data_IF_595521911002
#
_entry.id   IF_595521911002
#
_cell.length_a   1.000
_cell.length_b   1.000
_cell.length_c   1.000
_cell.angle_alpha   90.00
_cell.angle_beta   90.00
_cell.angle_gamma   90.00
#
_symmetry.space_group_name_H-M   'P 1'
#
loop_
_entity.id
_entity.type
_entity.pdbx_description
1 polymer ?
#
# COMPACT_ATOMS: atom_id res chain seq x y z
N UNK A 1 1.36 9.96 -8.24
CA UNK A 1 2.08 10.34 -9.58
C UNK A 1 2.86 11.87 -9.54
N UNK A 2 3.85 11.75 -8.95
CA UNK A 2 4.71 12.99 -10.17
C UNK A 2 5.74 12.59 -9.97
N UNK A 3 6.44 13.32 -10.44
CA UNK A 3 7.83 13.77 -11.58
C UNK A 3 9.41 14.10 -10.42
N UNK A 4 10.25 13.30 -10.91
CA UNK A 4 11.50 13.37 -10.53
C UNK A 4 12.04 12.26 -9.35
N UNK A 5 11.85 11.38 -9.47
CA UNK A 5 12.42 9.91 -8.06
C UNK A 5 12.42 10.09 -6.76
N UNK A 6 11.66 10.70 -5.93
CA UNK A 6 11.47 10.81 -4.47
C UNK A 6 10.01 10.79 -3.98
N UNK A 7 10.10 9.88 -3.10
CA UNK A 7 8.91 9.39 -2.46
C UNK A 7 8.10 10.37 -1.59
N UNK A 8 7.72 11.27 -2.25
CA UNK A 8 7.04 12.59 -1.77
C UNK A 8 5.20 12.10 -1.76
N UNK A 9 5.02 10.87 -0.87
CA UNK A 9 4.09 10.29 -1.03
C UNK A 9 3.78 11.33 0.58
N UNK A 10 3.24 11.76 0.86
CA UNK A 10 2.46 11.89 1.88
C UNK A 10 1.50 10.63 2.79
N UNK A 11 2.53 9.43 2.99
CA UNK A 11 1.92 8.53 3.24
C UNK A 11 1.52 8.79 5.14
N UNK A 12 0.15 9.16 4.99
CA UNK A 12 0.09 9.65 6.65
C UNK A 12 0.83 8.76 7.34
N UNK A 13 1.76 9.28 8.45
CA UNK A 13 2.70 8.59 9.56
C UNK A 13 1.08 7.71 10.16
N UNK A 14 1.56 6.65 9.98
CA UNK A 14 0.09 5.53 10.00
C UNK A 14 0.18 4.74 11.68
N UNK A 15 1.54 5.41 12.39
CA UNK A 15 1.47 5.59 13.94
C UNK A 15 1.45 3.69 13.96
N UNK A 16 2.46 3.04 12.68
CA UNK A 16 3.01 1.60 12.61
C UNK A 16 3.30 0.84 14.01
N UNK A 17 3.83 1.45 14.81
CA UNK A 17 4.18 1.36 16.44
C UNK A 17 2.84 0.87 17.05
N UNK A 18 2.07 1.95 17.34
CA UNK A 18 1.13 2.09 18.35
C UNK A 18 -0.05 1.01 17.52
N UNK A 19 -0.04 1.33 16.37
CA UNK A 19 -1.45 -0.06 15.91
C UNK A 19 -0.87 -1.37 15.44
N UNK A 20 0.21 -1.91 15.96
CA UNK A 20 0.47 -3.13 15.97
C UNK A 20 0.91 -3.43 17.24
N UNK A 21 0.99 -2.29 18.30
CA UNK A 21 0.97 -2.73 20.19
C UNK A 21 -0.73 -2.70 20.24
N UNK A 22 -1.57 -2.38 19.53
CA UNK A 22 -3.16 -2.09 19.75
C UNK A 22 -3.93 -3.40 19.01
N UNK A 23 -3.16 -4.66 18.19
CA UNK A 23 -3.58 -5.41 17.10
C UNK A 23 -4.49 -4.82 15.90
N UNK A 24 -4.49 -3.56 15.67
CA UNK A 24 -5.09 -2.60 15.09
C UNK A 24 -4.86 -2.37 13.65
N UNK A 25 -3.18 -3.25 13.84
CA UNK A 25 -2.60 -2.88 12.26
C UNK A 25 -3.17 -3.46 11.28
N UNK A 26 -3.88 -3.03 10.15
CA UNK A 26 -4.15 -3.77 8.79
C UNK A 26 -3.14 -4.68 8.11
N UNK A 27 -2.91 -6.04 8.16
CA UNK A 27 -2.57 -6.85 7.58
C UNK A 27 -2.79 -6.90 5.97
N UNK A 28 -3.82 -6.78 5.60
CA UNK A 28 -4.11 -6.81 4.38
C UNK A 28 -5.37 -5.55 4.19
N UNK A 29 -4.85 -5.40 2.88
CA UNK A 29 -5.92 -4.64 2.11
C UNK A 29 -6.58 -5.85 1.33
N UNK A 30 -7.81 -4.71 1.17
CA UNK A 30 -8.88 -5.28 0.20
C UNK A 30 -8.69 -4.86 -0.92
N UNK A 31 -8.01 -5.98 -1.86
CA UNK A 31 -7.79 -5.27 -3.39
C UNK A 31 -8.48 -5.95 -4.18
N UNK A 32 -9.29 -5.21 -5.47
CA UNK A 32 -9.40 -5.60 -6.47
C UNK A 32 -8.85 -6.93 -7.61
N UNK A 33 -9.50 -7.99 -7.33
CA UNK A 33 -9.15 -9.26 -8.38
C UNK A 33 -9.14 -9.03 -9.53
N UNK A 34 -9.18 -8.02 -10.11
CA UNK A 34 -9.44 -7.82 -11.38
C UNK A 34 -8.07 -7.20 -11.86
N UNK A 35 -7.98 -5.81 -11.27
CA UNK A 35 -6.98 -4.97 -11.47
C UNK A 35 -5.84 -5.73 -10.85
N UNK A 36 -5.51 -6.40 -9.88
CA UNK A 36 -3.94 -7.42 -9.64
C UNK A 36 -4.01 -8.40 -10.72
N UNK A 37 -5.13 -9.04 -11.40
CA UNK A 37 -5.03 -9.81 -12.52
C UNK A 37 -3.99 -9.38 -14.13
N UNK A 38 -5.03 -7.73 -13.87
CA UNK A 38 -4.45 -7.28 -15.07
C UNK A 38 -3.42 -6.85 -15.29
N UNK A 39 -2.69 -6.49 -13.82
CA UNK A 39 -1.53 -6.18 -13.39
C UNK A 39 -0.14 -7.00 -13.85
N UNK A 40 -0.69 -8.21 -12.97
CA UNK A 40 0.07 -9.43 -12.84
C UNK A 40 0.75 -9.85 -14.40
N UNK A 41 -0.28 -9.98 -15.58
CA UNK A 41 -0.39 -10.38 -16.86
C UNK A 41 0.35 -9.42 -17.66
N UNK A 42 1.02 -8.28 -17.46
CA UNK A 42 1.96 -6.77 -18.18
C UNK A 42 3.40 -7.46 -17.56
N UNK A 43 3.54 -7.70 -16.40
CA UNK A 43 4.92 -8.53 -16.04
C UNK A 43 5.54 -9.38 -16.43
N UNK A 44 4.34 -10.54 -16.88
CA UNK A 44 4.87 -11.88 -17.46
C UNK A 44 5.07 -11.88 -18.89
#
# INVERSE_FOLDING_TARGET
MRTGGGNGYDLPHIRKEMLERQGCLPLQLKCDAALVNSVIAQVN
#
